data_IF_519728213846
#
_entry.id   IF_519728213846
#
_cell.length_a   1.000
_cell.length_b   1.000
_cell.length_c   1.000
_cell.angle_alpha   90.00
_cell.angle_beta   90.00
_cell.angle_gamma   90.00
#
_symmetry.space_group_name_H-M   'P 1'
#
loop_
_entity.id
_entity.type
_entity.pdbx_description
1 polymer ?
#
# COMPACT_ATOMS: atom_id res chain seq x y z
N UNK A 1 31.39 23.18 -46.36
CA UNK A 1 31.82 22.13 -44.98
C UNK A 1 32.59 22.66 -43.55
N UNK A 2 32.06 23.56 -42.48
CA UNK A 2 32.08 24.90 -42.38
C UNK A 2 32.89 24.27 -40.75
N UNK A 3 34.64 24.71 -41.15
CA UNK A 3 35.35 23.98 -40.13
C UNK A 3 34.91 24.15 -38.55
N UNK A 4 33.99 25.98 -38.74
CA UNK A 4 33.55 26.29 -37.25
C UNK A 4 32.59 25.42 -36.81
N UNK A 5 31.36 24.30 -37.65
CA UNK A 5 30.62 23.74 -37.09
C UNK A 5 30.92 22.50 -36.44
N UNK A 6 32.69 22.25 -37.26
CA UNK A 6 33.28 21.15 -36.61
C UNK A 6 33.91 21.32 -35.73
N UNK A 7 34.43 22.52 -35.14
CA UNK A 7 34.86 23.21 -34.15
C UNK A 7 33.89 23.03 -32.69
N UNK A 8 32.92 23.17 -32.89
CA UNK A 8 31.66 24.06 -31.46
C UNK A 8 31.13 22.40 -31.33
N UNK A 9 30.96 21.49 -32.12
CA UNK A 9 30.70 20.24 -32.01
C UNK A 9 32.01 19.05 -31.25
N UNK A 10 32.81 19.57 -31.76
CA UNK A 10 34.20 19.18 -30.77
C UNK A 10 34.64 19.72 -28.96
N UNK A 11 34.25 21.10 -28.91
CA UNK A 11 34.15 21.74 -27.77
C UNK A 11 32.80 21.53 -26.81
N UNK A 12 31.59 20.80 -27.40
CA UNK A 12 30.18 19.99 -26.83
C UNK A 12 30.73 18.51 -27.03
N UNK A 13 31.54 17.46 -27.61
CA UNK A 13 31.78 16.70 -27.17
C UNK A 13 32.73 16.27 -26.10
N UNK A 14 33.75 17.39 -25.65
CA UNK A 14 34.36 17.43 -24.47
C UNK A 14 33.83 18.04 -23.31
N UNK A 15 33.04 18.64 -23.40
CA UNK A 15 32.24 19.30 -22.56
C UNK A 15 31.45 18.04 -21.85
N UNK A 16 30.75 16.72 -22.53
CA UNK A 16 30.03 16.24 -22.46
C UNK A 16 30.91 14.92 -21.74
N UNK A 17 32.19 14.75 -22.33
CA UNK A 17 32.94 13.88 -21.84
C UNK A 17 33.57 14.17 -20.68
N UNK A 18 33.72 15.37 -20.30
CA UNK A 18 33.87 15.74 -18.85
C UNK A 18 32.95 15.26 -17.79
N UNK A 19 31.67 15.99 -18.55
CA UNK A 19 30.36 15.31 -17.68
C UNK A 19 30.67 14.06 -17.16
N UNK A 20 30.31 13.27 -17.78
CA UNK A 20 30.46 11.40 -17.96
C UNK A 20 31.55 11.20 -16.69
N UNK A 21 32.67 12.00 -16.82
CA UNK A 21 34.07 11.76 -16.23
C UNK A 21 33.90 12.11 -14.84
N UNK A 22 32.80 13.15 -14.57
CA UNK A 22 32.55 13.63 -12.92
C UNK A 22 31.66 12.97 -12.80
N UNK A 23 30.49 12.44 -13.60
CA UNK A 23 29.15 11.49 -12.97
C UNK A 23 30.19 10.07 -12.69
N UNK A 24 31.08 9.71 -13.25
CA UNK A 24 31.63 8.17 -13.35
C UNK A 24 32.39 8.27 -11.84
N UNK A 25 32.64 10.10 -11.25
CA UNK A 25 33.94 9.96 -10.14
C UNK A 25 32.73 10.07 -9.27
N UNK A 26 31.55 10.42 -9.11
CA UNK A 26 30.15 10.71 -8.09
C UNK A 26 29.82 9.45 -8.39
N UNK A 27 29.68 8.63 -9.04
CA UNK A 27 29.07 7.01 -8.82
C UNK A 27 29.90 6.08 -8.23
N UNK A 28 31.20 6.20 -8.45
CA UNK A 28 32.77 5.93 -7.75
C UNK A 28 32.49 6.33 -6.07
N UNK A 29 32.04 7.00 -5.76
CA UNK A 29 32.01 7.77 -4.64
C UNK A 29 30.62 7.55 -3.89
N UNK A 30 29.71 6.54 -4.48
CA UNK A 30 29.05 6.24 -3.96
C UNK A 30 29.10 3.99 -3.74
N UNK A 31 30.32 3.68 -4.09
CA UNK A 31 30.78 2.54 -3.69
C UNK A 31 32.25 2.47 -3.60
N UNK A 32 32.29 2.28 -2.26
CA UNK A 32 32.93 2.17 -1.44
C UNK A 32 32.93 2.31 0.12
N UNK A 33 31.99 2.61 1.04
CA UNK A 33 31.99 2.41 2.21
C UNK A 33 32.80 1.22 2.46
N UNK A 34 34.14 1.47 3.50
CA UNK A 34 35.08 0.41 4.07
C UNK A 34 33.70 -0.17 5.36
N UNK A 35 33.49 -1.17 5.01
CA UNK A 35 32.98 -1.97 6.01
C UNK A 35 33.74 -1.80 7.58
N UNK A 36 33.76 -0.79 7.83
CA UNK A 36 34.45 -0.85 9.39
C UNK A 36 33.66 -1.51 10.88
N UNK A 37 34.23 -2.25 11.09
CA UNK A 37 33.42 -2.99 12.15
C UNK A 37 33.14 -2.23 13.34
N UNK A 38 31.73 -1.05 12.99
CA UNK A 38 31.07 -0.27 14.14
C UNK A 38 29.58 -0.84 14.01
N UNK A 39 29.60 -1.58 14.83
CA UNK A 39 28.19 -2.27 14.92
C UNK A 39 27.30 -1.56 15.96
N UNK A 40 26.77 -0.85 15.09
CA UNK A 40 25.89 0.26 15.39
C UNK A 40 24.80 -0.74 14.48
N UNK A 41 23.93 -2.17 14.84
CA UNK A 41 23.14 -2.56 14.57
C UNK A 41 21.89 -1.60 15.08
N UNK A 42 21.11 -0.90 14.39
CA UNK A 42 19.87 -0.42 14.56
C UNK A 42 19.69 -1.08 15.13
N UNK A 43 19.11 -1.19 16.70
CA UNK A 43 18.47 -2.11 17.15
C UNK A 43 17.70 -2.72 16.47
N UNK A 44 17.86 -3.57 15.25
CA UNK A 44 16.53 -4.52 15.00
C UNK A 44 15.62 -5.06 16.28
N UNK A 45 14.77 -4.14 16.35
CA UNK A 45 13.65 -4.38 17.25
C UNK A 45 13.07 -5.62 17.16
N UNK A 46 13.35 -7.05 17.47
CA UNK A 46 13.10 -8.07 17.03
C UNK A 46 11.65 -8.53 17.64
N UNK A 47 10.65 -7.53 16.49
CA UNK A 47 9.32 -7.85 17.33
C UNK A 47 8.65 -9.09 16.33
N UNK A 48 8.23 -9.94 16.88
CA UNK A 48 7.51 -11.09 16.27
C UNK A 48 7.10 -10.77 15.11
N UNK A 49 6.93 -11.56 13.61
CA UNK A 49 6.33 -11.22 12.37
C UNK A 49 4.70 -10.68 12.96
N UNK A 50 4.78 -10.07 12.42
CA UNK A 50 3.01 -9.29 12.25
C UNK A 50 2.37 -10.78 11.69
N UNK A 51 1.33 -11.09 11.97
CA UNK A 51 1.11 -11.88 11.03
C UNK A 51 -0.21 -11.54 10.40
N UNK A 52 -0.35 -12.56 9.05
CA UNK A 52 -1.10 -12.00 8.18
C UNK A 52 -2.43 -12.32 8.17
N UNK A 53 -3.17 -10.79 8.76
CA UNK A 53 -5.26 -10.80 9.21
C UNK A 53 -5.23 -12.06 7.99
N UNK A 54 -6.69 -12.86 8.76
CA UNK A 54 -7.36 -13.60 8.22
C UNK A 54 -8.86 -12.49 7.78
N UNK A 55 -9.46 -12.80 6.32
CA UNK A 55 -10.07 -12.01 5.58
C UNK A 55 -11.42 -12.84 5.68
N UNK A 56 -12.67 -12.81 5.64
CA UNK A 56 -13.84 -13.62 5.74
C UNK A 56 -14.52 -12.63 4.56
N UNK A 57 -14.46 -11.61 3.66
CA UNK A 57 -15.05 -10.42 2.90
C UNK A 57 -15.84 -9.56 3.67
N UNK A 58 -15.60 -9.05 4.81
CA UNK A 58 -16.12 -7.93 4.90
C UNK A 58 -15.27 -6.73 4.47
N UNK A 59 -16.27 -5.87 3.91
CA UNK A 59 -15.57 -4.89 3.50
C UNK A 59 -15.26 -3.52 4.09
N UNK A 60 -15.13 -3.56 5.31
CA UNK A 60 -15.35 -2.68 6.24
C UNK A 60 -13.91 -3.31 7.28
N UNK A 61 -13.37 -4.32 7.18
CA UNK A 61 -12.14 -4.90 7.20
C UNK A 61 -10.93 -4.96 6.07
N UNK A 62 -11.63 -4.93 4.82
CA UNK A 62 -10.95 -4.72 3.57
C UNK A 62 -9.53 -4.09 3.94
N UNK A 63 -9.53 -2.63 4.19
CA UNK A 63 -8.58 -1.85 3.96
C UNK A 63 -7.59 -2.32 4.77
N UNK A 64 -7.69 -2.46 5.93
CA UNK A 64 -6.58 -3.06 6.93
C UNK A 64 -6.44 -4.49 6.77
N UNK A 65 -6.86 -5.11 6.12
CA UNK A 65 -6.15 -6.54 5.49
C UNK A 65 -5.42 -6.26 4.20
N UNK A 66 -6.06 -5.56 3.09
CA UNK A 66 -5.24 -5.00 2.38
C UNK A 66 -3.92 -4.63 2.82
N UNK A 67 -4.10 -3.33 3.55
CA UNK A 67 -2.67 -2.76 4.15
C UNK A 67 -1.70 -3.74 4.56
N UNK A 68 -1.78 -4.40 5.44
CA UNK A 68 -1.08 -5.61 6.20
C UNK A 68 -0.61 -6.86 4.89
N UNK A 69 -1.47 -7.19 4.10
CA UNK A 69 -1.44 -8.29 3.08
C UNK A 69 0.00 -7.68 2.22
N UNK A 70 -0.70 -6.53 1.54
CA UNK A 70 0.43 -5.52 0.98
C UNK A 70 1.46 -5.54 1.55
N UNK A 71 1.89 -5.24 2.62
CA UNK A 71 3.13 -4.96 3.72
C UNK A 71 3.48 -6.30 3.89
N UNK A 72 3.30 -7.29 3.97
CA UNK A 72 4.03 -8.60 4.57
C UNK A 72 3.86 -8.87 3.02
N UNK A 73 3.25 -9.23 2.19
CA UNK A 73 3.38 -10.24 1.28
C UNK A 73 3.46 -9.60 -0.32
N UNK A 74 2.40 -9.20 -0.88
CA UNK A 74 2.15 -8.58 -1.98
C UNK A 74 2.93 -7.23 -2.50
N UNK A 75 4.01 -6.71 -1.71
CA UNK A 75 5.12 -5.62 -1.84
C UNK A 75 6.62 -6.45 -1.97
N UNK A 76 6.46 -7.60 -1.00
CA UNK A 76 7.87 -8.30 -1.14
C UNK A 76 8.59 -8.61 -2.24
N UNK A 77 9.75 -9.16 -2.43
CA UNK A 77 10.22 -9.65 -3.43
C UNK A 77 10.11 -11.03 -3.37
N UNK A 78 9.20 -11.95 -3.59
CA UNK A 78 8.82 -12.66 -3.18
C UNK A 78 7.87 -13.41 -4.59
N UNK A 79 7.50 -14.63 -5.03
CA UNK A 79 7.29 -15.76 -5.94
C UNK A 79 5.60 -15.26 -5.76
N UNK A 80 5.01 -15.16 -6.86
CA UNK A 80 3.94 -14.65 -6.85
C UNK A 80 3.26 -16.34 -6.66
N UNK A 81 3.83 -17.34 -7.11
CA UNK A 81 3.02 -18.18 -6.47
C UNK A 81 3.02 -18.77 -5.11
N UNK A 82 3.83 -17.91 -4.46
CA UNK A 82 4.18 -18.29 -2.95
C UNK A 82 3.45 -17.08 -2.50
N UNK A 83 2.78 -15.87 -3.18
CA UNK A 83 2.13 -14.91 -2.48
C UNK A 83 0.41 -14.95 -2.97
N UNK A 84 0.45 -16.08 -3.82
CA UNK A 84 -1.16 -16.53 -4.38
C UNK A 84 -1.10 -17.44 -3.28
N UNK A 85 -0.27 -18.80 -2.90
CA UNK A 85 -0.62 -19.32 -1.55
C UNK A 85 -0.60 -18.83 -0.12
N UNK A 86 0.14 -17.53 -0.22
CA UNK A 86 -0.36 -17.06 1.43
C UNK A 86 -1.86 -16.06 1.54
N UNK A 87 -1.90 -15.32 -0.28
CA UNK A 87 -3.53 -15.08 -0.23
C UNK A 87 -4.58 -16.23 0.24
N UNK A 88 -4.60 -17.30 -0.63
CA UNK A 88 -5.53 -18.26 -0.23
C UNK A 88 -5.42 -18.81 1.04
N UNK A 89 -4.25 -18.98 1.93
CA UNK A 89 -4.56 -18.78 3.35
C UNK A 89 -5.19 -18.01 3.95
N UNK A 90 -4.51 -16.91 3.50
CA UNK A 90 -5.29 -15.55 4.30
C UNK A 90 -6.86 -15.29 4.31
N UNK A 91 -7.19 -15.95 3.40
CA UNK A 91 -8.97 -16.01 3.42
C UNK A 91 -9.59 -17.17 3.63
N UNK A 92 -10.51 -16.87 4.40
CA UNK A 92 -11.88 -17.60 4.63
C UNK A 92 -13.06 -17.51 4.87
N UNK A 93 -13.74 -18.96 5.09
CA UNK A 93 -15.17 -19.00 4.82
C UNK A 93 -15.37 -18.77 3.36
N UNK A 94 -16.22 -18.28 2.82
CA UNK A 94 -17.14 -17.90 1.16
C UNK A 94 -15.34 -17.59 0.42
N UNK A 95 -15.02 -16.76 0.96
CA UNK A 95 -14.18 -15.66 0.68
C UNK A 95 -12.56 -17.28 -0.32
N UNK A 96 -12.77 -17.39 1.03
CA UNK A 96 -11.49 -18.97 0.38
C UNK A 96 -12.31 -19.67 -0.66
N UNK A 97 -13.13 -20.26 -0.66
CA UNK A 97 -14.48 -20.84 -2.10
C UNK A 97 -14.13 -20.00 -3.28
N UNK A 98 -14.11 -19.14 -2.55
CA UNK A 98 -14.02 -17.91 -4.19
C UNK A 98 -12.78 -17.88 -4.84
N UNK A 99 -11.49 -18.00 -4.13
CA UNK A 99 -10.15 -17.58 -4.28
C UNK A 99 -9.62 -19.38 -4.60
N UNK A 100 -9.98 -20.35 -4.37
CA UNK A 100 -10.06 -21.55 -4.66
C UNK A 100 -10.55 -22.05 -6.47
N UNK A 101 -11.31 -21.10 -6.78
CA UNK A 101 -11.69 -21.29 -7.86
C UNK A 101 -10.88 -21.28 -8.79
N UNK A 102 -9.73 -20.06 -8.39
CA UNK A 102 -8.62 -19.54 -9.37
C UNK A 102 -7.72 -20.85 -9.50
N UNK A 103 -7.01 -21.16 -10.63
CA UNK A 103 -5.79 -22.27 -10.46
C UNK A 103 -4.75 -21.29 -9.56
N UNK A 104 -3.68 -22.10 -8.69
CA UNK A 104 -2.99 -21.44 -8.03
C UNK A 104 -2.03 -21.79 -8.66
N UNK A 105 -1.23 -20.36 -9.40
CA UNK A 105 -0.73 -20.29 -10.20
C UNK A 105 0.09 -19.03 -10.16
N UNK A 106 1.27 -18.61 -10.33
CA UNK A 106 2.08 -17.12 -10.63
C UNK A 106 1.44 -16.45 -11.45
N UNK A 107 1.00 -17.05 -12.96
CA UNK A 107 -0.06 -15.39 -13.72
C UNK A 107 -1.45 -15.70 -13.18
N UNK A 108 -2.10 -16.60 -11.89
CA UNK A 108 -3.15 -15.75 -11.35
C UNK A 108 -3.08 -15.12 -10.99
N UNK A 109 -2.08 -14.81 -10.15
CA UNK A 109 -2.15 -13.79 -8.95
C UNK A 109 -2.60 -12.62 -9.57
N UNK A 110 -1.90 -11.61 -9.82
CA UNK A 110 -2.34 -10.31 -10.70
C UNK A 110 -4.13 -10.00 -10.75
N UNK A 111 -4.47 -11.22 -11.63
CA UNK A 111 -5.79 -11.43 -11.68
C UNK A 111 -7.00 -11.69 -10.48
N UNK A 112 -6.45 -12.77 -10.05
CA UNK A 112 -7.12 -12.33 -8.27
C UNK A 112 -7.19 -10.90 -7.43
N UNK A 113 -5.59 -10.80 -7.26
CA UNK A 113 -5.78 -9.59 -7.00
C UNK A 113 -6.34 -7.69 -7.23
N UNK A 114 -6.82 -8.31 -8.70
CA UNK A 114 -7.31 -6.93 -9.32
C UNK A 114 -8.93 -7.73 -8.28
N UNK A 115 -9.68 -8.83 -9.17
CA UNK A 115 -10.55 -9.10 -9.12
C UNK A 115 -11.41 -8.60 -7.29
N UNK A 116 -10.37 -9.05 -6.22
CA UNK A 116 -10.66 -8.68 -5.25
C UNK A 116 -10.59 -7.56 -4.79
N UNK A 117 -10.10 -6.68 -5.37
CA UNK A 117 -9.49 -5.01 -5.57
C UNK A 117 -10.65 -4.22 -5.95
N UNK A 118 -11.71 -4.68 -6.87
CA UNK A 118 -12.99 -4.39 -7.76
C UNK A 118 -14.34 -5.09 -6.86
N UNK A 119 -14.09 -6.03 -6.05
CA UNK A 119 -15.32 -6.51 -5.20
C UNK A 119 -15.05 -5.85 -3.69
N UNK A 120 -14.31 -5.18 -3.26
CA UNK A 120 -13.79 -4.86 -1.78
C UNK A 120 -13.50 -3.61 -1.52
N UNK A 121 -12.65 -3.32 -2.77
CA UNK A 121 -12.23 -1.34 -2.22
C UNK A 121 -13.52 -0.59 -2.82
N UNK A 122 -14.48 -0.94 -2.57
CA UNK A 122 -15.34 0.27 -3.05
C UNK A 122 -15.71 1.51 -1.27
N UNK A 123 -14.50 2.23 -1.63
CA UNK A 123 -14.56 3.16 -0.66
C UNK A 123 -15.87 3.75 -0.62
N UNK A 124 -16.95 3.82 -1.66
CA UNK A 124 -18.11 4.59 -1.43
C UNK A 124 -19.20 3.86 -0.79
N UNK A 125 -18.97 2.58 -0.91
CA UNK A 125 -19.71 1.31 0.32
C UNK A 125 -19.57 1.39 1.49
N UNK A 126 -18.49 1.50 1.63
CA UNK A 126 -17.72 1.79 2.71
C UNK A 126 -18.20 3.66 3.67
N UNK A 127 -18.22 4.12 3.22
CA UNK A 127 -19.04 6.03 3.12
C UNK A 127 -20.55 5.44 3.91
N UNK A 128 -21.80 4.90 2.84
CA UNK A 128 -22.57 4.21 2.82
C UNK A 128 -22.70 3.87 3.72
N UNK A 129 -21.78 2.99 4.48
CA UNK A 129 -22.33 1.70 6.08
C UNK A 129 -21.90 2.97 7.01
N UNK A 130 -20.78 3.66 7.03
CA UNK A 130 -20.69 4.57 8.32
C UNK A 130 -21.77 5.74 8.08
N UNK A 131 -22.44 6.02 7.09
CA UNK A 131 -23.17 7.17 7.32
C UNK A 131 -24.24 6.47 8.20
N UNK A 132 -24.52 5.71 7.68
CA UNK A 132 -25.88 4.35 8.25
C UNK A 132 -25.93 4.10 9.55
N UNK A 133 -24.61 3.66 10.18
CA UNK A 133 -24.19 3.65 11.52
C UNK A 133 -24.05 4.72 12.28
N UNK A 134 -24.01 5.88 11.64
CA UNK A 134 -24.04 7.04 12.79
C UNK A 134 -25.32 7.48 12.70
N UNK A 135 -26.16 7.48 11.54
CA UNK A 135 -27.67 7.43 12.17
C UNK A 135 -28.32 6.70 12.98
N UNK A 136 -28.06 5.22 12.90
CA UNK A 136 -28.94 4.33 13.68
C UNK A 136 -28.12 4.04 14.97
N UNK A 137 -27.13 4.28 15.27
CA UNK A 137 -26.58 4.35 16.24
C UNK A 137 -27.37 5.05 17.85
N UNK A 138 -27.27 4.11 18.96
CA UNK A 138 -28.10 4.69 20.01
C UNK A 138 -27.94 4.25 21.42
N UNK A 139 -27.98 4.81 22.05
CA UNK A 139 -27.20 4.38 23.65
C UNK A 139 -28.41 3.26 24.30
N UNK A 140 -27.99 1.94 24.72
CA UNK A 140 -28.67 1.31 25.02
C UNK A 140 -29.66 1.27 26.35
N UNK A 141 -29.43 2.65 26.85
CA UNK A 141 -30.09 2.90 28.09
C UNK A 141 -29.74 4.93 28.12
N UNK A 142 -30.63 4.92 29.11
CA UNK A 142 -30.28 6.38 29.49
C UNK A 142 -28.97 6.74 30.84
N UNK A 143 -28.22 5.42 31.18
CA UNK A 143 -27.61 5.65 32.20
C UNK A 143 -26.50 6.33 31.20
N UNK A 144 -25.43 6.95 32.55
CA UNK A 144 -24.74 8.06 32.26
C UNK A 144 -23.38 7.06 30.88
N UNK A 145 -22.79 5.55 31.43
CA UNK A 145 -22.16 5.20 31.00
C UNK A 145 -22.05 4.56 29.49
N UNK A 146 -23.65 4.31 29.77
CA UNK A 146 -24.32 3.70 28.14
C UNK A 146 -24.20 5.49 26.93
N UNK A 147 -24.00 6.68 27.54
CA UNK A 147 -24.09 7.84 26.89
C UNK A 147 -22.45 7.83 26.49
N UNK A 148 -21.97 7.97 27.37
CA UNK A 148 -20.33 7.74 27.38
C UNK A 148 -19.84 6.93 26.16
N UNK A 149 -19.92 5.70 26.43
CA UNK A 149 -20.03 5.09 25.01
C UNK A 149 -20.49 4.72 23.57
N UNK A 150 -21.92 5.89 23.66
CA UNK A 150 -22.34 6.20 22.39
C UNK A 150 -21.65 7.49 22.29
N UNK A 151 -21.30 8.16 22.70
CA UNK A 151 -20.24 9.48 22.55
C UNK A 151 -18.96 8.76 21.93
N UNK A 152 -18.34 8.34 22.40
CA UNK A 152 -17.23 7.65 21.68
C UNK A 152 -17.13 6.82 20.63
N UNK A 153 -18.30 6.30 20.51
CA UNK A 153 -18.71 5.83 19.14
C UNK A 153 -19.10 6.36 17.82
N UNK A 154 -19.86 8.00 18.30
CA UNK A 154 -19.95 8.87 17.41
C UNK A 154 -19.00 9.10 17.11
N UNK A 155 -18.09 9.42 17.87
CA UNK A 155 -16.91 10.65 17.48
C UNK A 155 -16.08 9.71 16.49
N UNK A 156 -15.91 8.24 16.85
CA UNK A 156 -14.85 7.40 16.08
C UNK A 156 -15.53 7.39 14.67
N UNK A 157 -16.70 7.04 14.42
CA UNK A 157 -17.33 7.03 13.18
C UNK A 157 -17.40 8.53 12.30
N UNK A 158 -17.29 9.30 13.12
CA UNK A 158 -16.92 10.79 12.97
C UNK A 158 -15.27 11.14 11.68
N UNK A 159 -14.69 10.80 12.64
CA UNK A 159 -13.25 10.68 12.12
C UNK A 159 -13.40 10.12 10.93
N UNK A 160 -13.32 8.62 10.86
CA UNK A 160 -13.39 7.67 9.82
C UNK A 160 -13.82 8.69 8.82
N UNK A 161 -15.31 8.92 9.02
CA UNK A 161 -16.10 9.73 7.87
C UNK A 161 -15.19 10.77 7.22
N UNK A 162 -14.40 11.95 8.22
CA UNK A 162 -13.55 12.89 7.78
C UNK A 162 -12.26 12.24 7.10
N UNK A 163 -12.01 11.37 7.59
CA UNK A 163 -10.68 10.56 6.67
C UNK A 163 -11.02 9.97 5.30
N UNK A 164 -11.99 9.29 5.05
CA UNK A 164 -12.95 8.55 3.88
C UNK A 164 -13.23 9.74 3.02
N UNK A 165 -13.68 10.92 3.63
CA UNK A 165 -14.29 11.81 2.53
C UNK A 165 -12.78 12.44 1.91
N UNK A 166 -11.52 12.83 2.64
CA UNK A 166 -11.12 13.81 2.05
C UNK A 166 -9.65 12.68 1.16
N UNK A 167 -10.33 11.65 0.99
CA UNK A 167 -9.47 10.35 0.29
C UNK A 167 -10.28 10.25 -1.10
N UNK A 168 -11.60 11.15 -0.77
CA UNK A 168 -12.55 10.79 -2.02
C UNK A 168 -12.00 12.01 -2.81
N UNK A 169 -11.77 13.18 -2.18
CA UNK A 169 -11.37 14.31 -2.69
C UNK A 169 -10.31 14.30 -4.06
N UNK A 170 -9.37 14.04 -3.12
CA UNK A 170 -7.97 13.54 -3.81
C UNK A 170 -8.03 12.61 -5.34
N UNK A 171 -9.32 12.00 -5.18
CA UNK A 171 -8.51 10.81 -5.83
C UNK A 171 -9.81 11.48 -7.43
N UNK A 172 -10.69 12.14 -7.13
CA UNK A 172 -11.87 12.76 -8.40
C UNK A 172 -11.32 14.12 -8.99
N UNK A 173 -9.70 14.56 -7.59
CA UNK A 173 -8.91 15.67 -9.09
C UNK A 173 -7.84 14.80 -9.69
N UNK A 174 -7.90 14.17 -9.90
CA UNK A 174 -6.67 13.16 -10.96
C UNK A 174 -6.93 12.60 -12.62
N UNK A 175 -8.20 12.86 -12.87
CA UNK A 175 -8.79 12.49 -13.69
C UNK A 175 -8.93 13.42 -15.34
N UNK A 176 -8.65 15.20 -14.82
CA UNK A 176 -8.75 16.33 -15.80
C UNK A 176 -7.31 16.77 -15.90
N UNK A 177 -6.53 16.12 -16.67
CA UNK A 177 -5.44 17.19 -17.22
C UNK A 177 -4.65 16.45 -18.25
#
# INVERSE_FOLDING_TARGET
>A
MNVEKTVEHLDEAELCLSKLIDLGKMLESTETIPLKDSNVYLPVTNLPPIPIPRFNGDIREWGAFWGAFNYNVHSRRMDDLQKMTYLLDAHQGETRECVKQYQISRSTHPTVIQHLKEKYDNKQALVRHLLRRLRTTEAKTKRLEDQEKLCETLYSIVVHLQQKGKLIDTSTNRGDL
#
